data_IF_880625116020
#
_entry.id   IF_880625116020
#
_cell.length_a   1.000
_cell.length_b   1.000
_cell.length_c   1.000
_cell.angle_alpha   90.00
_cell.angle_beta   90.00
_cell.angle_gamma   90.00
#
_symmetry.space_group_name_H-M   'P 1'
#
loop_
_entity.id
_entity.type
_entity.pdbx_description
1 polymer ?
#
# COMPACT_ATOMS: atom_id res chain seq x y z
N UNK A 1 8.82 -23.75 32.06
CA UNK A 1 9.64 -22.75 32.36
C UNK A 1 9.73 -21.93 31.63
N UNK A 2 9.64 -20.79 31.81
CA UNK A 2 9.32 -19.15 31.03
C UNK A 2 8.77 -19.55 29.44
N UNK A 3 8.34 -18.98 28.76
CA UNK A 3 7.50 -17.77 28.50
C UNK A 3 8.50 -16.60 28.28
N UNK A 4 9.71 -16.62 27.76
CA UNK A 4 10.87 -15.38 27.22
C UNK A 4 11.61 -15.88 26.27
N UNK A 5 11.58 -16.45 25.31
CA UNK A 5 12.26 -16.16 24.23
C UNK A 5 11.59 -16.20 22.57
N UNK A 6 10.46 -16.39 22.39
CA UNK A 6 9.88 -15.78 21.11
C UNK A 6 9.86 -14.62 20.47
N UNK A 7 11.05 -13.63 20.94
CA UNK A 7 10.77 -12.12 20.48
C UNK A 7 12.02 -11.92 19.59
N UNK A 8 12.42 -12.58 18.98
CA UNK A 8 13.97 -12.36 17.80
C UNK A 8 14.08 -13.28 16.96
N UNK A 9 13.01 -13.27 16.12
CA UNK A 9 13.84 -13.76 14.50
C UNK A 9 12.14 -13.51 13.68
N UNK A 10 11.76 -12.21 13.20
CA UNK A 10 11.73 -11.96 12.39
C UNK A 10 12.40 -10.77 11.52
N UNK A 11 13.38 -11.88 10.71
CA UNK A 11 14.36 -11.19 10.26
C UNK A 11 14.27 -11.01 8.84
N UNK A 12 13.77 -9.91 8.12
CA UNK A 12 14.94 -9.34 7.21
C UNK A 12 14.24 -10.47 5.72
N UNK A 13 13.95 -10.66 5.15
CA UNK A 13 13.66 -10.85 3.52
C UNK A 13 14.01 -10.07 2.86
N UNK A 14 15.19 -8.89 3.29
CA UNK A 14 15.60 -7.65 2.51
C UNK A 14 17.01 -7.90 1.75
N UNK A 15 17.83 -8.90 2.15
CA UNK A 15 18.99 -9.06 1.83
C UNK A 15 19.11 -9.74 0.56
N UNK A 16 18.42 -10.49 0.09
CA UNK A 16 18.79 -11.42 -0.76
C UNK A 16 17.88 -11.53 -2.53
N UNK A 17 16.99 -10.59 -2.27
CA UNK A 17 16.90 -9.75 -3.45
C UNK A 17 17.66 -8.65 -3.97
N UNK A 18 19.00 -8.28 -2.91
CA UNK A 18 20.11 -6.87 -3.73
C UNK A 18 21.05 -8.09 -4.65
N UNK A 19 21.17 -9.04 -4.33
CA UNK A 19 22.10 -9.59 -5.51
C UNK A 19 21.79 -10.64 -6.71
N UNK A 20 21.05 -10.03 -7.18
CA UNK A 20 20.64 -10.24 -8.72
C UNK A 20 20.13 -8.99 -9.67
N UNK A 21 20.72 -7.62 -9.16
CA UNK A 21 20.67 -6.91 -9.48
C UNK A 21 22.19 -5.84 -10.64
N UNK A 22 23.45 -7.51 -10.48
CA UNK A 22 24.73 -7.23 -10.86
C UNK A 22 24.73 -6.72 -12.08
N UNK A 23 24.09 -7.01 -13.16
CA UNK A 23 24.17 -7.03 -14.50
C UNK A 23 22.96 -6.20 -15.36
N UNK A 24 22.79 -4.93 -15.26
CA UNK A 24 22.08 -3.64 -15.72
C UNK A 24 23.48 -2.90 -16.69
N UNK A 25 23.82 -2.78 -17.56
CA UNK A 25 25.08 -1.97 -17.76
C UNK A 25 24.21 -0.49 -18.39
N UNK A 26 24.89 0.63 -17.61
CA UNK A 26 24.52 1.59 -17.07
C UNK A 26 24.48 3.00 -17.92
N UNK A 27 24.16 3.35 -18.89
CA UNK A 27 24.45 4.24 -19.95
C UNK A 27 23.67 5.43 -19.65
N UNK A 28 23.87 6.30 -18.32
CA UNK A 28 23.63 7.79 -18.51
C UNK A 28 24.61 8.13 -17.02
N UNK A 29 25.25 9.39 -17.81
CA UNK A 29 25.82 10.51 -17.06
C UNK A 29 26.99 10.46 -16.21
N UNK A 30 27.89 10.27 -17.14
CA UNK A 30 28.88 11.43 -17.48
C UNK A 30 27.91 12.93 -17.48
N UNK A 31 28.29 13.32 -16.01
CA UNK A 31 28.65 14.78 -16.32
C UNK A 31 28.26 15.24 -14.02
N UNK A 32 29.14 16.18 -14.20
CA UNK A 32 29.97 17.72 -13.29
C UNK A 32 29.77 17.04 -11.88
N UNK A 33 31.40 17.01 -11.28
CA UNK A 33 32.02 17.15 -10.44
C UNK A 33 32.03 18.61 -9.82
N UNK A 34 32.55 18.91 -8.56
CA UNK A 34 32.09 19.81 -7.78
C UNK A 34 31.49 19.98 -6.23
N UNK A 35 31.65 20.32 -4.90
CA UNK A 35 32.37 20.45 -4.12
C UNK A 35 32.04 21.53 -3.15
N UNK A 36 32.46 20.18 -2.00
CA UNK A 36 31.96 20.77 -0.70
C UNK A 36 32.38 21.72 0.05
N UNK A 37 31.62 22.27 0.64
CA UNK A 37 31.41 22.67 2.44
C UNK A 37 31.02 23.52 3.21
N UNK A 38 30.51 23.38 4.14
CA UNK A 38 30.32 23.87 5.26
C UNK A 38 29.00 23.47 6.55
N UNK A 39 29.78 23.04 7.42
CA UNK A 39 28.84 23.01 9.12
C UNK A 39 29.50 24.25 9.82
N UNK A 40 28.52 25.17 10.14
CA UNK A 40 28.86 26.20 10.91
C UNK A 40 27.61 26.53 11.52
N UNK A 41 27.15 25.95 13.11
CA UNK A 41 27.04 26.61 14.18
C UNK A 41 26.35 27.62 14.39
N UNK A 42 25.35 27.74 15.19
CA UNK A 42 24.88 29.07 15.86
C UNK A 42 24.37 28.35 17.51
N UNK A 43 25.59 29.56 17.80
CA UNK A 43 25.85 29.94 19.28
C UNK A 43 24.67 30.88 19.72
N UNK A 44 24.13 30.68 21.06
CA UNK A 44 22.96 30.95 21.83
C UNK A 44 23.58 32.24 22.44
N UNK A 45 23.14 33.62 21.80
CA UNK A 45 22.92 34.96 23.05
C UNK A 45 21.42 34.84 23.65
N UNK A 46 21.70 35.02 24.92
CA UNK A 46 20.52 35.38 25.97
C UNK A 46 20.98 36.24 26.46
N UNK A 47 20.35 37.53 27.19
CA UNK A 47 20.87 38.98 27.65
C UNK A 47 20.54 39.98 27.07
N UNK A 48 19.72 41.18 27.22
CA UNK A 48 19.01 41.46 28.04
C UNK A 48 18.12 42.67 28.06
N UNK A 49 17.19 43.09 27.89
CA UNK A 49 16.96 44.37 28.64
C UNK A 49 15.26 44.14 28.99
N UNK A 50 14.77 44.27 29.89
CA UNK A 50 14.00 44.00 31.17
C UNK A 50 13.78 45.87 30.95
N UNK A 51 12.43 46.12 31.00
CA UNK A 51 11.86 47.73 31.29
C UNK A 51 11.10 48.00 30.27
N UNK A 52 9.74 47.74 29.94
CA UNK A 52 8.90 48.29 30.52
C UNK A 52 7.55 48.23 30.42
N UNK A 53 6.73 48.38 31.23
CA UNK A 53 5.01 47.79 30.95
C UNK A 53 4.33 48.63 30.45
N UNK A 54 3.45 47.86 28.86
CA UNK A 54 2.50 48.03 28.76
C UNK A 54 1.80 46.60 28.53
N UNK A 55 0.30 46.14 29.40
CA UNK A 55 -0.18 44.78 28.55
C UNK A 55 -0.21 44.93 27.38
N UNK A 56 0.03 44.02 26.71
CA UNK A 56 -0.33 43.68 25.70
C UNK A 56 -0.85 42.30 25.65
N UNK A 57 -1.66 41.48 25.79
CA UNK A 57 -2.09 40.04 25.92
C UNK A 57 -2.22 39.30 24.33
N UNK A 58 -1.07 38.97 24.77
CA UNK A 58 -0.31 38.01 23.44
C UNK A 58 -1.53 36.67 23.62
N UNK A 59 -2.24 36.92 22.65
CA UNK A 59 -3.40 35.68 22.09
C UNK A 59 -3.06 35.28 21.80
N UNK A 60 -1.92 34.33 22.31
CA UNK A 60 -1.76 32.61 21.55
C UNK A 60 -3.47 32.67 21.00
N UNK A 61 -2.94 32.41 19.78
CA UNK A 61 -3.85 31.66 18.55
C UNK A 61 -3.09 30.63 18.53
N UNK A 62 -4.03 29.40 19.61
CA UNK A 62 -3.78 28.18 19.61
C UNK A 62 -4.64 27.90 17.78
N UNK A 63 -3.38 28.16 16.94
CA UNK A 63 -3.86 27.32 15.53
C UNK A 63 -4.24 25.61 16.03
N UNK A 64 -5.42 25.96 16.17
CA UNK A 64 -6.72 24.20 16.31
C UNK A 64 -6.24 24.17 14.92
N UNK A 65 -5.01 22.78 15.26
CA UNK A 65 -5.47 22.05 13.82
C UNK A 65 -6.21 21.63 14.03
N UNK A 66 -7.07 21.46 13.03
CA UNK A 66 -8.56 21.01 13.02
C UNK A 66 -8.12 19.64 12.53
N UNK A 67 -7.55 18.94 12.75
CA UNK A 67 -7.48 17.33 11.86
C UNK A 67 -8.61 16.70 11.43
N UNK A 68 -8.99 17.47 9.91
CA UNK A 68 -9.87 17.11 9.01
C UNK A 68 -9.90 15.67 9.57
N UNK A 69 -10.95 14.87 9.71
CA UNK A 69 -11.19 13.67 9.48
C UNK A 69 -10.88 12.95 8.38
N UNK A 70 -9.42 12.78 7.98
CA UNK A 70 -9.54 11.99 6.67
C UNK A 70 -10.44 10.92 6.48
N UNK A 71 -11.27 11.03 6.18
CA UNK A 71 -12.27 9.90 5.25
C UNK A 71 -11.79 8.71 4.74
N UNK A 72 -11.74 7.31 5.33
CA UNK A 72 -10.69 6.21 4.72
C UNK A 72 -11.49 5.88 3.83
N UNK A 73 -11.23 5.71 2.69
CA UNK A 73 -11.46 4.96 1.57
C UNK A 73 -11.63 3.61 1.58
N UNK A 74 -13.10 3.05 1.68
CA UNK A 74 -12.65 1.47 2.04
C UNK A 74 -13.90 0.69 0.97
N UNK A 75 -13.62 -0.88 0.79
CA UNK A 75 -14.82 -1.04 0.39
C UNK A 75 -14.91 -2.75 1.16
N UNK A 76 -15.90 -2.36 1.20
CA UNK A 76 -16.72 -3.48 2.27
C UNK A 76 -17.51 -4.96 1.01
N UNK A 77 -16.77 -5.99 1.75
CA UNK A 77 -17.19 -7.67 1.36
C UNK A 77 -18.32 -8.12 2.47
N UNK A 78 -19.65 -7.68 2.76
CA UNK A 78 -20.00 -8.03 3.93
C UNK A 78 -20.45 -9.30 4.20
N UNK A 79 -20.48 -9.80 2.88
CA UNK A 79 -20.29 -10.92 2.78
C UNK A 79 -20.03 -12.40 3.82
N UNK A 80 -18.47 -11.77 3.72
CA UNK A 80 -17.40 -12.55 3.86
C UNK A 80 -16.75 -12.25 4.96
N UNK A 81 -17.05 -11.04 5.95
CA UNK A 81 -16.60 -10.09 6.56
C UNK A 81 -15.25 -9.24 6.70
N UNK A 82 -15.06 -8.42 5.26
CA UNK A 82 -13.89 -8.46 4.88
C UNK A 82 -14.37 -6.49 4.72
N UNK A 83 -13.50 -6.00 4.84
CA UNK A 83 -13.44 -4.15 5.00
C UNK A 83 -11.75 -4.35 4.28
N UNK A 84 -11.80 -3.97 3.17
CA UNK A 84 -10.56 -3.07 2.52
C UNK A 84 -10.16 -1.86 2.64
N UNK A 85 -8.97 -1.41 3.16
CA UNK A 85 -8.71 0.01 3.22
C UNK A 85 -7.82 0.64 2.45
N UNK A 86 -8.50 1.30 1.28
CA UNK A 86 -7.01 1.67 0.06
C UNK A 86 -6.38 2.87 1.04
N UNK A 87 -5.09 3.23 0.13
CA UNK A 87 -4.88 4.34 0.14
C UNK A 87 -5.17 5.68 0.15
N UNK A 88 -5.22 6.48 0.67
CA UNK A 88 -6.26 8.12 0.83
C UNK A 88 -5.39 8.39 -1.17
N UNK A 89 -4.16 8.05 -1.55
CA UNK A 89 -3.87 8.75 -2.48
C UNK A 89 -4.71 8.30 -3.84
N UNK A 90 -5.68 7.02 -3.32
CA UNK A 90 -5.86 6.75 -4.91
C UNK A 90 -7.28 7.22 -4.83
N UNK A 91 -7.99 8.57 -3.81
CA UNK A 91 -9.10 8.93 -3.79
C UNK A 91 -9.65 9.09 -5.65
N UNK A 92 -11.07 8.99 -6.27
CA UNK A 92 -11.16 8.93 -7.22
C UNK A 92 -10.39 8.54 -8.44
N UNK A 93 -8.89 8.05 -8.61
CA UNK A 93 -8.43 7.44 -9.18
C UNK A 93 -8.35 5.72 -9.52
N UNK A 94 -9.33 5.18 -8.65
CA UNK A 94 -9.90 3.58 -8.47
C UNK A 94 -11.22 3.62 -8.77
N UNK A 95 -11.80 2.42 -9.66
CA UNK A 95 -12.86 2.08 -9.87
C UNK A 95 -12.90 0.32 -9.41
N UNK A 96 -14.39 -0.09 -9.22
CA UNK A 96 -14.34 -1.37 -8.50
C UNK A 96 -15.58 -2.24 -9.04
N UNK A 97 -15.27 -3.64 -9.51
CA UNK A 97 -16.32 -4.46 -9.92
C UNK A 97 -16.79 -5.74 -9.02
N UNK A 98 -17.88 -5.41 -8.13
CA UNK A 98 -18.17 -6.63 -7.11
C UNK A 98 -18.52 -7.58 -8.02
N UNK A 99 -17.73 -8.76 -7.81
CA UNK A 99 -18.46 -10.30 -8.08
C UNK A 99 -20.09 -10.47 -8.07
N UNK A 100 -20.90 -10.95 -8.81
CA UNK A 100 -22.54 -11.21 -8.34
C UNK A 100 -22.67 -11.55 -6.83
N UNK A 101 -21.95 -12.34 -6.48
CA UNK A 101 -22.17 -13.03 -5.32
C UNK A 101 -21.57 -12.36 -3.92
N UNK A 102 -21.63 -11.17 -4.19
CA UNK A 102 -20.32 -10.39 -3.16
C UNK A 102 -19.41 -10.64 -2.12
N UNK A 103 -19.13 -12.07 -2.71
CA UNK A 103 -17.49 -12.47 -2.40
C UNK A 103 -16.23 -11.99 -2.54
N UNK A 104 -15.99 -11.62 -3.52
CA UNK A 104 -15.08 -10.62 -4.09
C UNK A 104 -15.37 -9.78 -4.75
N UNK A 105 -14.23 -8.94 -5.19
CA UNK A 105 -14.08 -7.46 -6.09
C UNK A 105 -13.04 -7.49 -6.99
N UNK A 106 -13.18 -6.73 -7.85
CA UNK A 106 -12.09 -6.77 -8.79
C UNK A 106 -11.60 -4.97 -8.81
N UNK A 107 -10.50 -4.66 -8.40
CA UNK A 107 -10.07 -2.79 -8.43
C UNK A 107 -8.96 -2.78 -9.58
N UNK A 108 -9.84 -1.51 -10.33
CA UNK A 108 -8.76 -1.12 -11.65
C UNK A 108 -8.46 0.29 -11.50
N UNK A 109 -7.31 0.80 -12.09
CA UNK A 109 -7.19 2.24 -12.61
C UNK A 109 -8.00 2.66 -13.24
N UNK A 110 -9.15 3.87 -12.86
CA UNK A 110 -10.00 4.56 -13.58
C UNK A 110 -9.40 4.94 -14.78
N UNK A 111 -8.44 5.69 -15.18
CA UNK A 111 -8.58 6.10 -15.93
C UNK A 111 -7.81 5.43 -17.02
N UNK A 112 -7.65 4.27 -17.03
CA UNK A 112 -7.43 3.73 -18.18
C UNK A 112 -8.80 2.47 -18.23
N UNK A 113 -9.44 2.00 -17.30
CA UNK A 113 -10.60 1.16 -17.83
C UNK A 113 -11.59 1.78 -18.11
N UNK A 114 -12.03 3.13 -17.92
CA UNK A 114 -13.36 3.66 -18.02
C UNK A 114 -12.78 5.22 -19.11
N UNK A 115 -11.76 5.07 -19.83
CA UNK A 115 -10.81 5.44 -20.89
C UNK A 115 -11.59 4.44 -22.16
N UNK A 116 -11.10 6.07 -23.29
CA UNK A 116 -11.62 5.75 -24.68
C UNK A 116 -10.38 5.29 -25.19
N UNK A 117 -9.21 4.63 -24.59
CA UNK A 117 -8.06 4.20 -25.57
C UNK A 117 -8.01 2.39 -26.12
N UNK A 118 -6.91 1.88 -26.37
CA UNK A 118 -6.63 0.65 -26.55
C UNK A 118 -6.78 -0.44 -25.17
N UNK A 119 -6.61 0.43 -24.43
CA UNK A 119 -6.44 -0.52 -23.23
C UNK A 119 -8.20 -0.15 -22.60
N UNK A 120 -8.87 0.48 -22.94
CA UNK A 120 -10.29 0.37 -22.31
C UNK A 120 -10.83 -0.35 -22.24
N UNK A 121 -11.16 -0.82 -21.14
CA UNK A 121 -11.71 -2.28 -19.96
C UNK A 121 -10.56 -3.09 -19.52
N UNK A 122 -9.33 -2.42 -19.31
CA UNK A 122 -8.46 -2.95 -19.01
C UNK A 122 -7.58 -2.08 -17.51
N UNK A 123 -6.68 -2.15 -16.64
CA UNK A 123 -6.33 -1.62 -15.82
C UNK A 123 -6.23 -2.05 -14.65
N UNK A 124 -6.91 -3.35 -14.46
CA UNK A 124 -6.96 -4.03 -13.27
C UNK A 124 -5.69 -3.88 -12.46
N UNK A 125 -5.90 -4.02 -11.22
CA UNK A 125 -4.58 -3.83 -10.23
C UNK A 125 -4.72 -5.05 -9.41
N UNK A 126 -5.70 -5.55 -9.24
CA UNK A 126 -5.90 -7.10 -8.33
C UNK A 126 -6.88 -7.49 -7.98
N UNK A 127 -7.35 -8.84 -7.56
CA UNK A 127 -8.70 -9.36 -7.75
C UNK A 127 -8.74 -9.62 -6.39
N UNK A 128 -9.83 -9.39 -5.47
CA UNK A 128 -9.96 -10.35 -4.04
C UNK A 128 -11.10 -11.02 -4.28
N UNK A 129 -10.89 -12.39 -4.10
CA UNK A 129 -11.57 -13.92 -4.20
C UNK A 129 -11.24 -14.91 -3.17
N UNK A 130 -11.64 -16.07 -3.77
CA UNK A 130 -11.40 -17.51 -3.24
C UNK A 130 -10.24 -17.99 -4.30
N UNK A 131 -9.16 -18.32 -3.44
CA UNK A 131 -8.23 -19.01 -4.45
C UNK A 131 -8.70 -20.41 -5.03
N UNK A 132 -8.58 -20.11 -6.57
CA UNK A 132 -9.44 -21.14 -7.16
C UNK A 132 -8.41 -22.96 -7.32
N UNK A 133 -7.72 -23.67 -6.19
CA UNK A 133 -7.07 -24.77 -5.70
C UNK A 133 -8.15 -26.01 -5.53
N UNK A 134 -7.84 -27.00 -6.35
CA UNK A 134 -8.16 -28.37 -6.21
C UNK A 134 -8.23 -28.47 -4.59
N UNK A 135 -7.42 -27.63 -3.93
CA UNK A 135 -6.72 -28.36 -2.25
C UNK A 135 -7.51 -27.16 -2.24
N UNK A 136 -8.50 -26.97 -0.95
CA UNK A 136 -8.75 -26.54 -0.03
C UNK A 136 -9.48 -26.64 0.86
N UNK A 137 -9.61 -26.03 2.51
CA UNK A 137 -8.46 -24.85 2.16
C UNK A 137 -7.01 -24.71 2.23
N UNK A 138 -6.16 -23.96 2.05
CA UNK A 138 -4.95 -23.87 2.29
C UNK A 138 -4.36 -23.07 3.10
N UNK A 139 -3.03 -23.90 3.93
CA UNK A 139 -2.12 -22.82 4.23
C UNK A 139 -1.53 -21.56 3.42
N UNK A 140 -1.43 -20.54 4.05
CA UNK A 140 -0.01 -19.70 3.47
C UNK A 140 0.83 -20.34 2.17
N UNK A 141 1.64 -21.31 2.90
CA UNK A 141 2.53 -21.81 2.60
C UNK A 141 2.55 -22.51 1.15
N UNK A 142 1.34 -23.06 1.11
CA UNK A 142 0.99 -23.95 0.30
C UNK A 142 0.26 -23.35 -1.15
N UNK A 143 -0.57 -21.70 -0.54
CA UNK A 143 -0.79 -21.12 -1.50
C UNK A 143 0.44 -20.44 -1.72
N UNK A 144 1.81 -19.91 -1.91
CA UNK A 144 2.48 -19.43 -1.74
C UNK A 144 3.22 -19.83 -3.12
N UNK A 145 2.98 -21.53 -2.94
CA UNK A 145 4.20 -22.71 -3.77
C UNK A 145 2.86 -23.02 -4.60
N UNK A 146 2.06 -22.70 -4.69
CA UNK A 146 0.83 -22.99 -5.98
C UNK A 146 0.09 -21.76 -7.09
N UNK A 147 0.01 -21.15 -6.50
CA UNK A 147 -0.10 -19.54 -6.85
C UNK A 147 0.92 -18.99 -8.07
N UNK A 148 0.94 -19.18 -9.43
CA UNK A 148 1.64 -18.95 -10.69
C UNK A 148 1.67 -17.33 -10.68
N UNK A 149 0.76 -16.65 -10.03
CA UNK A 149 0.90 -14.90 -9.76
C UNK A 149 1.10 -14.81 -8.48
N UNK A 150 1.26 -13.19 -8.51
CA UNK A 150 1.40 -12.84 -7.28
C UNK A 150 0.73 -13.05 -5.85
N UNK A 151 0.54 -13.00 -5.14
CA UNK A 151 -1.41 -12.87 -4.58
C UNK A 151 -0.43 -13.00 -2.87
N UNK A 152 -1.33 -12.28 -2.17
CA UNK A 152 -1.56 -11.63 -0.71
C UNK A 152 -2.59 -13.02 -0.14
N UNK A 153 -2.28 -13.60 0.88
CA UNK A 153 -3.30 -14.57 1.84
C UNK A 153 -3.90 -13.52 3.06
N UNK A 154 -5.02 -13.42 2.63
CA UNK A 154 -6.15 -12.64 3.02
C UNK A 154 -6.01 -13.55 4.93
N UNK A 155 -7.18 -14.55 4.43
CA UNK A 155 -7.86 -15.39 5.62
C UNK A 155 -8.52 -16.60 4.88
N UNK A 156 -8.42 -17.50 5.91
CA UNK A 156 -8.86 -18.78 5.69
C UNK A 156 -10.40 -19.11 6.55
N UNK A 157 -11.37 -20.11 5.54
CA UNK A 157 -12.40 -20.65 6.35
C UNK A 157 -12.27 -21.90 6.79
N UNK A 158 -12.95 -22.51 7.06
CA UNK A 158 -13.22 -24.29 7.11
C UNK A 158 -13.34 -24.70 5.70
N UNK A 159 -14.03 -24.07 4.79
CA UNK A 159 -14.35 -24.26 3.12
C UNK A 159 -13.63 -23.49 1.81
N UNK A 160 -12.81 -22.34 2.38
CA UNK A 160 -12.21 -22.11 1.25
C UNK A 160 -10.87 -20.54 1.93
N UNK A 161 -10.25 -20.52 0.78
CA UNK A 161 -9.04 -19.68 1.21
C UNK A 161 -9.20 -18.27 0.52
N UNK A 162 -9.63 -17.05 1.15
CA UNK A 162 -9.74 -16.13 0.68
C UNK A 162 -8.51 -15.26 0.20
N UNK A 163 -7.65 -14.89 -1.21
CA UNK A 163 -6.43 -14.11 -1.99
C UNK A 163 -7.22 -12.71 -2.01
N UNK A 164 -5.94 -12.15 -2.12
CA UNK A 164 -5.92 -10.74 -3.36
C UNK A 164 -4.75 -11.30 -4.51
N UNK A 165 -4.81 -11.89 -5.31
CA UNK A 165 -4.43 -12.11 -6.69
C UNK A 165 -3.97 -10.65 -7.46
N UNK A 166 -2.77 -10.66 -7.45
CA UNK A 166 -2.66 -8.92 -8.28
C UNK A 166 -1.98 -9.40 -10.03
N UNK A 167 -2.61 -8.39 -10.43
CA UNK A 167 -2.51 -8.87 -11.94
C UNK A 167 -1.06 -8.41 -12.14
N UNK A 168 -0.43 -9.66 -13.53
CA UNK A 168 0.69 -10.06 -13.69
C UNK A 168 0.43 -9.82 -15.06
N UNK A 169 0.02 -9.38 -16.22
CA UNK A 169 0.06 -8.96 -17.34
C UNK A 169 0.06 -7.58 -17.00
N UNK A 170 0.28 -7.19 -18.51
CA UNK A 170 0.38 -5.60 -18.86
C UNK A 170 -1.22 -5.01 -19.28
N UNK A 171 -1.46 -4.24 -18.59
CA UNK A 171 -2.79 -3.41 -17.85
C UNK A 171 -2.87 -2.11 -18.01
N UNK A 172 -1.92 -1.63 -19.06
CA UNK A 172 -1.22 -0.38 -19.45
C UNK A 172 -0.91 0.33 -20.43
N UNK A 173 -0.59 1.13 -21.31
CA UNK A 173 0.20 1.38 -22.26
C UNK A 173 1.15 1.77 -22.02
N UNK A 174 2.39 1.24 -21.74
CA UNK A 174 3.91 1.14 -21.83
C UNK A 174 4.12 2.31 -22.94
N UNK A 175 3.67 2.96 -23.83
CA UNK A 175 4.12 3.88 -24.62
C UNK A 175 3.26 5.59 -24.30
N UNK A 176 3.16 5.51 -23.10
CA UNK A 176 1.99 6.06 -22.53
C UNK A 176 2.92 6.47 -21.45
N UNK A 177 4.04 7.71 -20.73
CA UNK A 177 4.63 7.67 -20.06
C UNK A 177 3.52 8.05 -18.74
N UNK A 178 2.22 8.89 -18.63
CA UNK A 178 1.90 9.23 -17.43
C UNK A 178 0.72 8.24 -17.13
N UNK A 179 0.56 7.25 -18.22
CA UNK A 179 -0.53 6.06 -17.65
C UNK A 179 0.46 5.04 -17.01
N UNK A 180 1.68 4.75 -17.30
CA UNK A 180 2.94 4.33 -17.03
C UNK A 180 2.59 4.60 -15.24
N UNK A 181 3.32 5.80 -15.00
CA UNK A 181 3.24 6.21 -13.62
C UNK A 181 2.52 5.92 -13.29
N UNK A 182 1.23 6.10 -13.32
CA UNK A 182 0.07 6.11 -12.68
C UNK A 182 -0.45 4.61 -12.43
N UNK A 183 -0.32 3.85 -13.15
CA UNK A 183 -0.53 2.65 -13.03
C UNK A 183 0.33 2.22 -11.99
N UNK A 184 1.84 1.99 -12.18
CA UNK A 184 3.13 1.43 -11.21
C UNK A 184 3.01 1.89 -10.36
N UNK A 185 2.65 3.23 -9.79
CA UNK A 185 2.62 3.88 -8.35
C UNK A 185 1.27 3.07 -7.46
N UNK A 186 0.58 3.40 -8.23
CA UNK A 186 -0.73 2.53 -7.58
C UNK A 186 -0.51 0.81 -7.35
N UNK A 187 0.34 0.30 -8.88
CA UNK A 187 0.51 -1.30 -8.67
C UNK A 187 1.49 -1.42 -6.72
N UNK A 188 2.44 -0.46 -6.52
CA UNK A 188 3.40 -0.44 -5.56
C UNK A 188 2.55 -0.10 -4.59
N UNK A 189 1.76 0.72 -4.36
CA UNK A 189 1.13 0.87 -3.11
C UNK A 189 -0.11 -0.35 -2.54
N UNK A 190 -0.12 -0.97 -3.56
CA UNK A 190 -0.61 -2.41 -3.07
C UNK A 190 -0.45 -2.69 -1.59
N UNK A 191 0.43 -2.86 -1.68
CA UNK A 191 1.44 -3.12 0.06
C UNK A 191 0.92 -2.43 1.05
N UNK A 192 0.24 -0.91 0.72
CA UNK A 192 -0.51 -0.22 1.80
C UNK A 192 -1.84 -0.40 2.32
N UNK A 193 -2.24 -1.18 1.68
CA UNK A 193 -3.41 -1.45 1.67
C UNK A 193 -3.75 -2.37 2.70
N UNK A 194 -4.86 -1.74 3.82
CA UNK A 194 -5.02 -2.83 5.19
C UNK A 194 -6.30 -3.41 5.04
N UNK A 195 -6.76 -4.54 5.72
CA UNK A 195 -7.35 -5.39 5.91
C UNK A 195 -8.11 -5.15 6.67
N UNK A 196 -9.59 -5.18 7.29
CA UNK A 196 -10.05 -5.54 8.41
C UNK A 196 -10.95 -6.77 8.35
N UNK A 197 -11.03 -8.06 9.22
CA UNK A 197 -11.33 -8.64 9.28
C UNK A 197 -12.75 -8.78 10.23
N UNK A 198 -13.80 -8.40 9.85
CA UNK A 198 -15.28 -8.67 11.24
C UNK A 198 -15.66 -10.07 11.06
N UNK A 199 -15.19 -11.23 11.94
CA UNK A 199 -15.46 -12.12 12.18
C UNK A 199 -16.67 -13.02 11.88
N UNK A 200 -17.02 -13.77 10.97
CA UNK A 200 -19.07 -14.38 11.95
C UNK A 200 -18.57 -15.55 12.32
N UNK A 201 -17.54 -16.43 11.97
CA UNK A 201 -17.47 -17.92 12.38
C UNK A 201 -15.89 -18.68 12.05
N UNK A 202 -14.69 -17.63 11.89
CA UNK A 202 -14.02 -18.43 11.45
C UNK A 202 -12.44 -18.36 12.19
N UNK A 203 -12.81 -18.58 13.66
CA UNK A 203 -11.42 -19.37 14.72
C UNK A 203 -11.91 -20.42 15.17
N UNK A 204 -12.84 -21.39 14.64
CA UNK A 204 -12.87 -22.78 15.22
C UNK A 204 -11.16 -24.03 14.95
N UNK A 205 -10.88 -23.69 16.10
CA UNK A 205 -10.16 -25.17 16.31
C UNK A 205 -8.48 -25.16 16.21
#
# INVERSE_FOLDING_TARGET
MKKEQLSKHIGNIDDQLVQQAEHIPNYARQHRQKGFKRFTAIAAVIALMVCSFTAGAVAFAKETIVEVPIEEETIALEKIGLTVVLPNEWEGKYGIELNEDGTGCAVYVKDIHDGNGEMSGLGYLFWIGIAQSDKQPLTPEELYEWSPTPCIYLFSTADATYILEKHSDVQYDPSNPEETELYMTMSQQIQDISFKIDNPAAIDG
#
